data_IF_699586127307
#
_entry.id   IF_699586127307
#
_cell.length_a   1.000
_cell.length_b   1.000
_cell.length_c   1.000
_cell.angle_alpha   90.00
_cell.angle_beta   90.00
_cell.angle_gamma   90.00
#
_symmetry.space_group_name_H-M   'P 1'
#
loop_
_entity.id
_entity.type
_entity.pdbx_description
1 polymer ?
#
# COMPACT_ATOMS: atom_id res chain seq x y z
N UNK A 1 -39.90 14.05 -21.64
CA UNK A 1 -40.37 14.08 -22.74
C UNK A 1 -40.17 15.04 -23.95
N UNK A 2 -40.32 14.74 -25.05
CA UNK A 2 -40.52 13.37 -25.78
C UNK A 2 -40.09 13.81 -27.62
N UNK A 3 -38.68 13.58 -28.21
CA UNK A 3 -38.51 13.92 -29.58
C UNK A 3 -38.24 12.53 -29.76
N UNK A 4 -38.87 10.91 -29.55
CA UNK A 4 -38.72 9.66 -30.01
C UNK A 4 -39.89 10.05 -30.90
N UNK A 5 -39.62 8.84 -31.91
CA UNK A 5 -40.71 8.67 -32.83
C UNK A 5 -41.67 9.18 -33.94
N UNK A 6 -40.96 9.59 -34.96
CA UNK A 6 -41.49 9.63 -35.95
C UNK A 6 -40.55 8.18 -37.04
N UNK A 7 -40.81 6.71 -37.10
CA UNK A 7 -40.65 5.88 -37.74
C UNK A 7 -41.54 6.28 -39.29
N UNK A 8 -40.71 6.48 -40.37
CA UNK A 8 -40.96 6.26 -41.52
C UNK A 8 -41.24 4.94 -41.92
N UNK A 9 -41.83 4.27 -42.26
CA UNK A 9 -41.74 3.03 -42.42
C UNK A 9 -42.13 2.99 -44.23
N UNK A 10 -40.88 2.86 -44.75
CA UNK A 10 -40.62 2.47 -46.29
C UNK A 10 -41.42 1.40 -47.02
N UNK A 11 -42.33 1.30 -47.73
CA UNK A 11 -43.16 -0.28 -47.79
C UNK A 11 -42.20 -1.18 -48.41
N UNK A 12 -42.22 -2.42 -48.80
CA UNK A 12 -41.85 -3.36 -49.37
C UNK A 12 -41.34 -3.43 -50.66
N UNK A 13 -42.19 -2.54 -51.50
CA UNK A 13 -41.55 -2.39 -52.96
C UNK A 13 -40.65 -1.02 -53.12
N UNK A 14 -40.23 0.26 -52.30
CA UNK A 14 -39.34 0.74 -52.05
C UNK A 14 -38.15 0.31 -52.01
N UNK A 15 -37.57 -1.08 -51.55
CA UNK A 15 -36.61 -1.48 -51.32
C UNK A 15 -35.86 -1.75 -52.24
N UNK A 16 -36.83 -2.59 -53.52
CA UNK A 16 -36.09 -2.98 -54.74
C UNK A 16 -35.57 -2.79 -55.76
N UNK A 17 -35.34 -1.02 -55.53
CA UNK A 17 -35.06 -0.28 -57.04
C UNK A 17 -34.00 0.51 -56.02
N UNK A 18 -33.45 0.69 -54.79
CA UNK A 18 -32.12 0.67 -54.51
C UNK A 18 -31.24 0.59 -54.74
N UNK A 19 -30.45 0.97 -56.22
CA UNK A 19 -29.29 0.27 -56.49
C UNK A 19 -28.35 0.32 -55.38
N UNK A 20 -27.49 -0.50 -54.86
CA UNK A 20 -26.25 -0.50 -53.81
C UNK A 20 -26.05 0.95 -53.64
N UNK A 21 -25.99 1.53 -53.10
CA UNK A 21 -25.25 2.35 -52.47
C UNK A 21 -23.73 1.86 -52.92
N UNK A 22 -22.98 2.63 -53.67
CA UNK A 22 -21.95 2.28 -53.81
C UNK A 22 -20.84 2.25 -51.95
N UNK A 23 -20.49 1.35 -51.77
CA UNK A 23 -19.95 1.26 -50.39
C UNK A 23 -18.42 2.31 -50.69
N UNK A 24 -18.67 3.26 -49.92
CA UNK A 24 -18.04 4.18 -49.43
C UNK A 24 -16.38 3.78 -50.01
N UNK A 25 -15.89 4.63 -50.94
CA UNK A 25 -14.78 4.02 -51.71
C UNK A 25 -13.38 4.37 -50.35
N UNK A 26 -13.07 2.68 -50.03
CA UNK A 26 -11.73 2.29 -49.51
C UNK A 26 -11.30 3.22 -48.34
N UNK A 27 -12.22 2.88 -46.94
CA UNK A 27 -11.33 2.64 -45.84
C UNK A 27 -10.27 1.93 -46.10
N UNK A 28 -9.13 2.45 -46.07
CA UNK A 28 -7.94 1.71 -46.94
C UNK A 28 -6.96 0.93 -45.32
N UNK A 29 -8.01 -0.26 -44.71
CA UNK A 29 -7.92 -0.94 -43.49
C UNK A 29 -6.48 -0.60 -43.32
N UNK A 30 -5.92 -1.41 -44.37
CA UNK A 30 -4.01 -1.40 -44.45
C UNK A 30 -3.27 -0.58 -44.32
N UNK A 31 -3.97 0.87 -44.60
CA UNK A 31 -3.29 1.76 -43.83
C UNK A 31 -3.76 2.63 -42.47
N UNK A 32 -4.35 1.47 -41.61
CA UNK A 32 -4.55 2.27 -40.56
C UNK A 32 -4.24 0.85 -39.35
N UNK A 33 -3.61 -0.22 -40.00
CA UNK A 33 -3.10 -0.94 -39.29
C UNK A 33 -2.04 -0.76 -38.45
N UNK A 34 -1.98 -1.14 -37.25
CA UNK A 34 -0.57 -0.97 -36.31
C UNK A 34 0.79 -1.43 -37.29
N UNK A 35 1.51 -0.60 -36.62
CA UNK A 35 2.66 -0.85 -37.24
C UNK A 35 3.42 -2.30 -37.56
N UNK A 36 3.55 -2.53 -36.52
CA UNK A 36 3.66 -4.58 -36.45
C UNK A 36 2.84 -5.20 -37.23
N UNK A 37 1.70 -4.90 -37.57
CA UNK A 37 0.64 -5.63 -38.53
C UNK A 37 0.78 -5.31 -40.09
N UNK A 38 1.32 -4.39 -39.86
CA UNK A 38 1.36 -3.76 -41.00
C UNK A 38 2.84 -4.09 -41.89
N UNK A 39 3.84 -4.38 -41.27
CA UNK A 39 4.68 -5.05 -41.68
C UNK A 39 4.84 -6.36 -41.99
N UNK A 40 3.86 -7.15 -41.01
CA UNK A 40 3.78 -8.65 -41.00
C UNK A 40 3.02 -8.74 -42.44
N UNK A 41 1.90 -8.01 -42.87
CA UNK A 41 1.21 -7.59 -43.87
C UNK A 41 1.83 -7.60 -45.35
N UNK A 42 2.93 -6.46 -45.46
CA UNK A 42 3.94 -6.09 -46.44
C UNK A 42 5.03 -7.53 -46.67
N UNK A 43 5.19 -8.21 -45.51
CA UNK A 43 5.74 -9.20 -45.81
C UNK A 43 5.21 -10.01 -47.10
N UNK A 44 4.15 -10.54 -46.22
CA UNK A 44 2.77 -11.85 -47.09
C UNK A 44 2.89 -11.35 -48.50
N UNK A 45 2.73 -10.00 -49.16
CA UNK A 45 2.33 -9.88 -50.29
C UNK A 45 3.78 -9.43 -51.34
N UNK A 46 5.18 -9.25 -50.50
CA UNK A 46 5.88 -9.16 -51.48
C UNK A 46 6.31 -11.06 -51.26
N UNK A 47 5.77 -11.77 -50.71
CA UNK A 47 6.30 -13.22 -50.67
C UNK A 47 5.62 -13.80 -51.84
N UNK A 48 4.12 -13.31 -52.10
CA UNK A 48 3.46 -13.86 -53.20
C UNK A 48 3.91 -13.67 -54.56
N UNK A 49 4.59 -12.03 -54.50
CA UNK A 49 4.67 -11.66 -56.33
C UNK A 49 6.10 -11.60 -56.35
N UNK A 50 7.05 -12.25 -55.85
CA UNK A 50 8.38 -12.64 -55.89
C UNK A 50 9.03 -11.16 -56.25
N UNK A 51 8.82 -9.94 -55.55
CA UNK A 51 8.92 -8.75 -55.66
C UNK A 51 10.38 -7.99 -55.82
N UNK A 52 11.06 -9.12 -54.84
CA UNK A 52 12.50 -9.07 -54.65
C UNK A 52 13.12 -8.12 -53.92
N UNK A 53 11.97 -7.52 -52.91
CA UNK A 53 11.64 -6.68 -51.87
C UNK A 53 12.21 -7.05 -50.60
N UNK A 54 12.25 -8.41 -50.56
CA UNK A 54 12.07 -9.07 -48.94
C UNK A 54 13.31 -8.75 -47.88
N UNK A 55 14.17 -8.45 -48.37
CA UNK A 55 15.67 -8.53 -47.98
C UNK A 55 15.37 -6.84 -47.34
N UNK A 56 14.90 -5.74 -47.86
CA UNK A 56 14.81 -4.30 -47.67
C UNK A 56 13.72 -4.41 -46.74
N UNK A 57 12.79 -5.01 -46.80
CA UNK A 57 11.66 -5.33 -45.67
C UNK A 57 12.19 -6.14 -44.27
N UNK A 58 12.63 -7.16 -43.99
CA UNK A 58 13.12 -7.82 -43.57
C UNK A 58 14.33 -6.28 -42.42
N UNK A 59 15.13 -6.09 -43.23
CA UNK A 59 16.38 -4.61 -42.77
C UNK A 59 14.52 -3.87 -42.06
N UNK A 60 13.93 -3.47 -42.55
CA UNK A 60 12.88 -2.36 -41.77
C UNK A 60 12.56 -2.69 -40.47
N UNK A 61 12.19 -4.13 -40.79
CA UNK A 61 11.46 -4.73 -39.43
C UNK A 61 12.37 -4.86 -38.39
N UNK A 62 13.55 -5.45 -39.09
CA UNK A 62 14.04 -5.36 -37.68
C UNK A 62 14.92 -4.16 -36.76
N UNK A 63 14.82 -3.07 -37.62
CA UNK A 63 15.33 -1.85 -37.11
C UNK A 63 14.16 -1.10 -36.25
N UNK A 64 12.79 -1.54 -36.55
CA UNK A 64 11.79 -1.22 -35.99
C UNK A 64 11.94 -2.36 -34.47
N UNK A 65 12.38 -3.14 -34.64
CA UNK A 65 12.03 -4.11 -33.39
C UNK A 65 12.78 -4.06 -32.78
N UNK A 66 13.85 -3.35 -32.90
CA UNK A 66 15.12 -2.96 -32.02
C UNK A 66 15.27 -1.63 -31.37
N UNK A 67 14.16 -0.42 -32.05
CA UNK A 67 14.16 0.61 -31.35
C UNK A 67 12.91 0.46 -30.78
N UNK A 68 12.26 0.30 -30.60
CA UNK A 68 10.67 -0.43 -29.95
C UNK A 68 10.71 -1.59 -28.54
N UNK A 69 11.70 -2.28 -28.98
CA UNK A 69 11.99 -3.38 -27.47
C UNK A 69 11.55 -3.23 -26.22
N UNK A 70 12.70 -2.01 -25.72
CA UNK A 70 13.01 -1.41 -24.48
C UNK A 70 11.20 -0.97 -24.59
N UNK A 71 11.06 0.17 -25.46
CA UNK A 71 9.59 0.75 -25.27
C UNK A 71 8.22 -0.15 -24.98
N UNK A 72 7.88 -1.47 -25.61
CA UNK A 72 7.22 -2.20 -25.59
C UNK A 72 7.57 -3.00 -23.39
N UNK A 73 8.66 -3.20 -23.20
CA UNK A 73 9.18 -3.61 -22.11
C UNK A 73 8.76 -2.58 -20.52
N UNK A 74 9.09 -1.21 -21.15
CA UNK A 74 8.73 -0.15 -20.03
C UNK A 74 6.83 0.28 -20.10
N UNK A 75 6.39 0.19 -21.19
CA UNK A 75 5.37 0.37 -20.90
C UNK A 75 3.67 -0.55 -21.61
N UNK A 76 4.44 -1.37 -21.57
CA UNK A 76 3.51 -2.53 -22.21
C UNK A 76 2.88 -2.13 -23.29
N UNK A 77 2.92 -1.17 -24.06
CA UNK A 77 2.61 -0.86 -25.46
C UNK A 77 2.17 -2.33 -26.65
N UNK A 78 1.20 -1.75 -27.18
CA UNK A 78 0.67 -2.83 -28.64
C UNK A 78 1.89 -3.03 -29.60
N UNK A 79 2.77 -2.38 -29.68
CA UNK A 79 4.23 -3.32 -30.26
C UNK A 79 4.34 -4.69 -29.69
N UNK A 80 4.27 -5.21 -30.90
CA UNK A 80 5.04 -6.95 -30.12
C UNK A 80 5.98 -6.96 -31.39
N UNK A 81 7.60 -6.64 -30.79
CA UNK A 81 8.87 -7.06 -31.29
C UNK A 81 8.91 -8.27 -31.93
N UNK A 82 8.54 -8.91 -30.75
CA UNK A 82 8.34 -10.53 -30.79
C UNK A 82 8.29 -11.43 -32.13
N UNK A 83 7.07 -10.74 -32.49
CA UNK A 83 5.70 -11.19 -33.43
C UNK A 83 6.74 -11.09 -34.89
N UNK A 84 7.38 -9.61 -35.09
CA UNK A 84 7.89 -9.21 -36.03
C UNK A 84 9.23 -10.01 -36.20
N UNK A 85 10.05 -10.45 -34.99
CA UNK A 85 11.35 -11.12 -34.96
C UNK A 85 11.03 -13.30 -35.44
N UNK A 86 9.85 -13.14 -34.97
CA UNK A 86 9.35 -14.42 -35.29
C UNK A 86 8.89 -14.30 -37.00
N UNK A 87 8.03 -13.06 -37.56
CA UNK A 87 7.44 -13.76 -38.78
C UNK A 87 8.34 -13.61 -39.71
N UNK A 88 9.81 -13.10 -39.71
CA UNK A 88 10.63 -12.49 -40.15
C UNK A 88 11.82 -13.14 -40.07
N UNK A 89 11.57 -14.46 -39.73
CA UNK A 89 12.68 -15.50 -39.67
C UNK A 89 14.18 -15.14 -38.57
N UNK A 90 14.30 -14.20 -37.84
CA UNK A 90 15.45 -13.83 -37.05
C UNK A 90 16.08 -14.96 -36.02
N UNK A 91 17.12 -15.07 -36.27
CA UNK A 91 18.07 -15.97 -35.89
C UNK A 91 18.29 -15.76 -34.20
N UNK A 92 18.50 -16.62 -33.74
CA UNK A 92 19.21 -16.65 -32.01
C UNK A 92 19.66 -15.69 -31.54
N UNK A 93 21.49 -15.27 -33.11
CA UNK A 93 22.30 -13.86 -32.79
C UNK A 93 21.09 -12.97 -33.05
N UNK A 94 20.60 -12.61 -34.09
CA UNK A 94 20.03 -11.37 -34.02
C UNK A 94 19.21 -11.35 -33.42
N UNK A 95 18.27 -11.92 -32.40
CA UNK A 95 17.47 -12.11 -30.99
C UNK A 95 18.41 -11.25 -29.95
N UNK A 96 19.35 -11.88 -29.71
CA UNK A 96 20.00 -11.43 -28.61
C UNK A 96 20.82 -10.49 -29.06
N UNK A 97 21.54 -9.84 -30.01
CA UNK A 97 21.49 -8.64 -30.32
C UNK A 97 20.65 -7.24 -30.11
N UNK A 98 19.53 -7.53 -30.73
CA UNK A 98 18.71 -6.83 -30.43
C UNK A 98 17.72 -6.67 -28.34
N UNK A 99 17.82 -7.83 -28.44
CA UNK A 99 17.60 -7.63 -26.24
C UNK A 99 19.15 -6.97 -26.42
N UNK A 100 19.92 -6.89 -26.41
CA UNK A 100 21.10 -6.46 -25.90
C UNK A 100 21.31 -5.16 -26.38
N UNK A 101 20.28 -4.34 -27.21
CA UNK A 101 20.32 -3.19 -27.44
C UNK A 101 19.34 -2.85 -26.44
N UNK A 102 18.14 -3.23 -26.10
CA UNK A 102 17.31 -2.95 -25.55
C UNK A 102 17.52 -2.80 -24.34
N UNK A 103 18.48 -4.26 -23.57
CA UNK A 103 19.07 -3.84 -22.18
C UNK A 103 20.01 -2.64 -21.73
N UNK A 104 20.54 -1.99 -22.92
CA UNK A 104 21.45 -0.62 -22.96
C UNK A 104 20.70 0.68 -22.77
N UNK A 105 18.98 0.63 -23.55
CA UNK A 105 18.39 1.58 -23.53
C UNK A 105 17.71 1.82 -21.93
N UNK A 106 17.32 0.70 -21.52
CA UNK A 106 16.54 0.57 -20.03
C UNK A 106 17.56 0.80 -18.78
N UNK A 107 18.75 0.54 -19.20
CA UNK A 107 19.55 1.13 -18.21
C UNK A 107 20.22 2.60 -18.36
N UNK A 108 19.90 2.99 -19.39
CA UNK A 108 19.85 5.04 -19.57
C UNK A 108 18.73 5.31 -19.24
N UNK A 109 17.37 4.45 -19.04
CA UNK A 109 16.23 4.75 -18.49
C UNK A 109 16.17 4.97 -17.24
N UNK A 110 16.69 3.97 -16.40
CA UNK A 110 17.23 3.48 -15.05
C UNK A 110 15.96 2.81 -15.38
N UNK A 111 15.57 1.69 -15.79
CA UNK A 111 14.69 0.24 -15.70
C UNK A 111 15.68 -0.59 -15.26
N UNK A 112 15.96 -0.53 -14.19
CA UNK A 112 16.92 -2.20 -14.14
C UNK A 112 16.51 -3.21 -13.85
N UNK A 113 15.01 -3.65 -13.53
CA UNK A 113 14.85 -4.85 -13.37
C UNK A 113 14.52 -5.54 -14.58
N UNK A 114 13.87 -4.73 -15.53
CA UNK A 114 13.53 -5.01 -17.15
C UNK A 114 15.31 -5.64 -17.98
N UNK A 115 15.61 -4.46 -17.15
CA UNK A 115 17.72 -4.30 -18.08
C UNK A 115 18.23 -5.83 -17.37
N UNK A 116 17.86 -6.29 -16.20
CA UNK A 116 18.79 -6.63 -15.61
C UNK A 116 18.35 -8.48 -16.52
N UNK A 117 17.15 -8.41 -16.17
CA UNK A 117 16.50 -9.62 -16.77
C UNK A 117 16.79 -10.01 -17.95
N UNK A 118 16.77 -9.21 -19.14
CA UNK A 118 17.00 -8.94 -20.69
C UNK A 118 18.35 -9.44 -20.35
N UNK A 119 19.39 -8.80 -19.84
CA UNK A 119 20.81 -9.04 -19.69
C UNK A 119 21.50 -10.40 -19.16
N UNK A 120 20.38 -11.01 -18.63
CA UNK A 120 20.68 -12.67 -17.85
C UNK A 120 20.22 -13.89 -18.92
N UNK A 121 19.01 -13.56 -19.49
CA UNK A 121 18.48 -13.85 -21.29
C UNK A 121 19.57 -14.06 -21.65
N UNK A 122 20.31 -13.32 -22.39
CA UNK A 122 20.82 -13.29 -23.26
C UNK A 122 22.63 -13.05 -22.93
N UNK A 123 23.30 -13.53 -21.74
CA UNK A 123 24.35 -14.40 -21.27
C UNK A 123 25.28 -12.34 -21.22
N UNK A 124 24.58 -11.41 -20.96
CA UNK A 124 25.07 -10.41 -20.93
C UNK A 124 25.24 -9.68 -19.68
N UNK A 125 24.88 -10.58 -18.46
CA UNK A 125 25.03 -9.89 -17.24
C UNK A 125 26.07 -9.21 -17.13
N UNK A 126 27.48 -9.53 -16.79
CA UNK A 126 28.41 -8.96 -16.55
C UNK A 126 28.68 -7.05 -17.09
N UNK A 127 28.65 -7.32 -18.55
CA UNK A 127 28.66 -6.17 -19.16
C UNK A 127 27.36 -5.39 -18.39
N UNK A 128 26.23 -5.72 -18.51
CA UNK A 128 25.08 -4.96 -18.45
C UNK A 128 25.35 -4.06 -16.86
N UNK A 129 26.35 -5.13 -16.06
CA UNK A 129 26.80 -4.28 -14.37
C UNK A 129 27.37 -3.00 -15.04
N UNK A 130 28.47 -3.69 -16.21
CA UNK A 130 29.84 -2.16 -16.16
C UNK A 130 28.71 -1.34 -16.62
N UNK A 131 27.88 -1.75 -17.98
CA UNK A 131 26.82 -0.49 -18.28
C UNK A 131 25.97 0.41 -17.07
N UNK A 132 25.44 -0.39 -16.24
CA UNK A 132 24.75 0.34 -14.99
C UNK A 132 25.35 0.98 -14.46
N UNK A 133 26.88 0.78 -13.75
CA UNK A 133 28.20 1.48 -12.98
C UNK A 133 27.89 2.50 -13.62
N UNK A 134 28.76 2.36 -14.74
CA UNK A 134 28.82 3.90 -15.91
C UNK A 134 27.86 4.90 -15.87
N UNK A 135 26.29 4.57 -16.09
CA UNK A 135 25.71 5.05 -16.22
C UNK A 135 25.20 5.92 -15.13
N UNK A 136 24.88 5.30 -13.60
CA UNK A 136 25.02 5.72 -11.94
C UNK A 136 26.01 6.48 -12.04
N UNK A 137 27.44 6.19 -12.09
CA UNK A 137 28.29 7.14 -12.00
C UNK A 137 28.69 8.49 -12.77
N UNK A 138 28.20 8.40 -14.00
CA UNK A 138 27.62 9.93 -14.36
C UNK A 138 25.85 10.47 -13.95
N UNK A 139 25.71 9.99 -13.59
CA UNK A 139 23.96 10.59 -12.82
C UNK A 139 24.34 11.41 -11.74
N UNK A 140 24.04 12.74 -12.44
CA UNK A 140 23.47 13.57 -11.11
C UNK A 140 22.50 13.62 -10.18
N UNK A 141 22.99 12.87 -9.25
CA UNK A 141 21.99 13.05 -8.01
C UNK A 141 21.74 14.43 -7.37
N UNK A 142 22.46 15.56 -7.39
CA UNK A 142 22.58 16.50 -6.97
C UNK A 142 21.51 17.57 -7.41
N UNK A 143 21.33 17.27 -8.75
CA UNK A 143 20.45 18.10 -9.32
C UNK A 143 19.29 17.37 -10.11
N UNK A 144 18.69 15.85 -9.63
CA UNK A 144 18.02 15.37 -9.86
C UNK A 144 17.01 15.29 -9.19
N UNK A 145 15.23 15.05 -10.13
CA UNK A 145 13.97 14.91 -9.14
C UNK A 145 14.28 13.66 -8.51
N UNK A 146 13.38 13.63 -6.98
CA UNK A 146 13.51 12.91 -5.93
C UNK A 146 12.56 11.28 -6.97
N UNK A 147 12.09 11.55 -8.28
CA UNK A 147 11.41 10.32 -8.89
C UNK A 147 12.91 9.47 -9.63
N UNK A 148 13.28 10.42 -9.79
CA UNK A 148 14.89 10.29 -10.98
C UNK A 148 15.72 9.32 -10.34
N UNK A 149 16.01 10.11 -8.63
CA UNK A 149 16.47 9.55 -7.64
C UNK A 149 16.32 8.16 -7.31
N UNK A 150 15.15 7.87 -7.10
CA UNK A 150 14.41 6.60 -6.42
C UNK A 150 15.07 5.59 -8.08
N UNK A 151 14.80 5.63 -8.73
CA UNK A 151 14.49 4.65 -10.56
C UNK A 151 16.10 4.48 -10.07
N UNK A 152 16.67 5.99 -9.95
CA UNK A 152 18.25 5.29 -10.21
C UNK A 152 18.78 4.31 -8.70
N UNK A 153 18.40 4.03 -7.72
CA UNK A 153 18.70 3.67 -6.59
C UNK A 153 17.81 2.24 -6.96
N UNK A 154 16.65 2.15 -7.39
CA UNK A 154 16.45 1.10 -7.63
C UNK A 154 17.38 0.25 -8.88
N UNK A 155 17.63 0.66 -9.43
CA UNK A 155 18.15 0.42 -10.79
C UNK A 155 19.79 -0.77 -10.18
N UNK A 156 20.04 0.57 -9.33
CA UNK A 156 21.48 0.15 -8.27
C UNK A 156 21.36 -1.13 -8.37
N UNK A 157 20.08 -1.12 -7.01
CA UNK A 157 19.57 -2.67 -6.22
C UNK A 157 19.49 -3.86 -7.63
N UNK A 158 18.70 -3.62 -8.56
CA UNK A 158 18.49 -4.48 -9.38
C UNK A 158 19.54 -5.31 -9.95
N UNK A 159 20.99 -4.50 -10.42
CA UNK A 159 21.96 -4.99 -10.56
C UNK A 159 22.66 -5.64 -9.13
N UNK A 160 22.45 -5.21 -7.58
CA UNK A 160 23.21 -5.47 -6.61
C UNK A 160 24.80 -4.49 -6.56
N UNK A 161 24.55 -3.00 -7.18
CA UNK A 161 25.19 -2.46 -7.39
C UNK A 161 25.09 -1.44 -5.59
N UNK A 162 25.28 -1.98 -4.51
CA UNK A 162 24.46 -1.69 -3.08
C UNK A 162 25.68 -0.56 -2.40
N UNK A 163 26.60 -0.29 -3.11
CA UNK A 163 27.63 1.16 -2.61
C UNK A 163 27.46 1.96 -3.65
N UNK A 164 26.77 1.82 -4.84
CA UNK A 164 26.70 3.22 -5.86
C UNK A 164 25.19 3.17 -5.14
N UNK A 165 23.95 2.83 -4.91
CA UNK A 165 23.28 3.00 -4.27
C UNK A 165 23.35 4.17 -3.08
N UNK A 166 23.54 3.74 -2.24
CA UNK A 166 24.46 4.39 -0.94
C UNK A 166 25.07 5.69 -1.20
N UNK A 167 25.53 5.76 -2.52
CA UNK A 167 26.66 7.41 -3.12
C UNK A 167 25.45 8.07 -3.39
N UNK A 168 24.49 7.59 -4.51
CA UNK A 168 23.80 8.15 -5.49
C UNK A 168 22.71 8.73 -4.15
N UNK A 169 22.05 8.27 -3.24
CA UNK A 169 21.54 8.62 -2.19
C UNK A 169 22.10 9.69 -0.90
N UNK A 170 23.57 9.34 -0.72
CA UNK A 170 24.21 10.21 -0.49
C UNK A 170 24.44 11.93 -0.59
N UNK A 171 24.34 11.99 -2.03
CA UNK A 171 24.75 13.00 -2.84
C UNK A 171 23.42 13.59 -3.15
N UNK A 172 22.25 13.18 -3.13
CA UNK A 172 21.13 13.48 -3.05
C UNK A 172 20.25 14.17 -1.86
N UNK A 173 21.12 14.02 -0.91
CA UNK A 173 20.58 14.57 0.36
C UNK A 173 21.52 14.98 0.60
N UNK A 174 22.91 15.31 0.77
CA UNK A 174 23.88 16.61 1.11
C UNK A 174 23.82 17.53 0.15
N UNK A 175 23.08 17.61 -1.26
CA UNK A 175 22.56 18.73 -2.51
C UNK A 175 21.05 19.35 -1.90
N UNK A 176 20.10 18.47 -1.19
CA UNK A 176 18.86 18.59 -1.20
C UNK A 176 17.70 18.51 -0.28
N UNK A 177 18.54 18.14 0.88
CA UNK A 177 18.13 17.74 1.95
C UNK A 177 17.22 19.02 3.02
N UNK A 178 17.76 20.29 2.86
CA UNK A 178 17.81 21.45 2.85
C UNK A 178 16.30 21.90 2.43
N UNK A 179 16.36 22.11 1.38
CA UNK A 179 15.52 22.45 0.03
C UNK A 179 14.13 21.66 -0.08
N UNK A 180 14.15 20.50 0.37
CA UNK A 180 12.56 19.08 0.51
C UNK A 180 12.12 20.05 1.51
N UNK A 181 13.14 20.40 2.47
CA UNK A 181 12.47 20.46 4.43
C UNK A 181 11.98 21.43 4.18
N UNK A 182 12.48 22.44 3.85
CA UNK A 182 11.98 23.93 3.34
C UNK A 182 10.45 23.97 2.59
N UNK A 183 10.79 23.28 1.53
CA UNK A 183 9.55 22.83 1.14
C UNK A 183 8.30 22.26 1.72
N UNK A 184 8.89 21.14 2.36
CA UNK A 184 7.61 20.62 3.68
C UNK A 184 7.11 21.43 4.72
N UNK A 185 8.05 22.38 5.39
CA UNK A 185 8.05 23.48 5.98
C UNK A 185 6.86 24.61 5.58
N UNK A 186 7.21 24.58 4.04
CA UNK A 186 5.83 26.31 3.84
C UNK A 186 4.64 25.23 3.34
N UNK A 187 4.26 24.41 3.11
CA UNK A 187 3.12 22.88 2.80
C UNK A 187 2.67 23.19 4.18
N UNK A 188 3.35 22.66 5.06
CA UNK A 188 2.93 22.95 6.62
C UNK A 188 2.52 23.97 7.45
N UNK A 189 2.98 25.45 6.66
CA UNK A 189 2.59 26.37 7.24
C UNK A 189 1.41 26.77 6.88
N UNK A 190 0.54 26.07 5.75
CA UNK A 190 -0.51 26.33 4.93
C UNK A 190 -1.45 25.37 5.50
N UNK A 191 -1.19 23.96 5.16
CA UNK A 191 -2.13 22.86 6.13
C UNK A 191 -0.94 22.05 7.39
N UNK A 192 -1.21 22.22 8.17
CA UNK A 192 -0.63 21.86 9.63
C UNK A 192 -0.97 20.22 9.72
N UNK A 193 -1.49 19.38 9.23
CA UNK A 193 -2.13 17.96 8.84
C UNK A 193 -1.29 17.00 8.77
N UNK A 194 -1.62 15.67 9.15
CA UNK A 194 -1.08 14.37 9.15
C UNK A 194 -0.42 14.06 7.62
N UNK A 195 -1.03 14.39 6.77
CA UNK A 195 -0.93 13.94 5.31
C UNK A 195 0.22 14.78 4.75
N UNK A 196 0.11 16.11 5.16
CA UNK A 196 1.24 17.01 4.68
C UNK A 196 2.91 16.74 5.57
N UNK A 197 2.46 16.67 6.70
CA UNK A 197 3.89 16.04 7.10
C UNK A 197 4.24 14.81 6.76
N UNK A 198 3.78 13.68 6.49
CA UNK A 198 3.78 12.28 5.83
C UNK A 198 4.16 11.94 4.16
N UNK A 199 3.61 13.05 3.62
CA UNK A 199 4.15 12.77 2.14
C UNK A 199 5.51 13.73 1.76
N UNK A 200 5.47 14.66 2.70
CA UNK A 200 6.71 15.81 2.57
C UNK A 200 7.88 15.64 2.91
N UNK A 201 7.60 15.52 4.79
CA UNK A 201 9.04 14.76 5.47
C UNK A 201 9.30 13.36 5.38
N UNK A 202 8.17 12.52 6.10
CA UNK A 202 8.45 11.31 6.16
C UNK A 202 8.81 10.54 5.38
N UNK A 203 8.46 10.79 4.13
CA UNK A 203 8.78 10.26 3.40
C UNK A 203 10.29 10.33 2.96
N UNK A 204 10.90 11.77 2.96
CA UNK A 204 12.25 11.76 2.90
C UNK A 204 13.16 11.41 4.25
N UNK A 205 12.53 11.61 5.58
CA UNK A 205 13.28 10.39 6.67
C UNK A 205 13.48 9.30 5.93
N UNK A 206 12.32 8.03 5.65
CA UNK A 206 12.22 7.29 5.27
C UNK A 206 13.40 6.79 3.79
N UNK A 207 13.49 7.57 2.97
CA UNK A 207 14.43 7.59 2.10
C UNK A 207 16.03 7.71 2.42
N UNK A 208 16.26 8.62 3.90
CA UNK A 208 17.13 8.80 4.13
C UNK A 208 17.78 7.66 4.94
N UNK A 209 16.56 7.14 5.67
CA UNK A 209 16.73 5.83 6.45
C UNK A 209 17.67 4.54 5.68
N UNK A 210 17.09 4.42 4.36
CA UNK A 210 17.15 3.10 3.09
C UNK A 210 18.76 3.33 2.36
N UNK A 211 19.15 4.52 3.07
CA UNK A 211 21.07 4.84 2.95
C UNK A 211 21.36 4.89 4.27
N UNK A 212 20.91 4.56 4.87
CA UNK A 212 21.75 4.07 6.52
C UNK A 212 22.27 5.72 7.04
N UNK A 213 21.18 6.59 6.55
CA UNK A 213 21.62 7.82 6.87
C UNK A 213 20.17 8.42 7.88
N UNK A 214 20.60 9.22 8.80
CA UNK A 214 19.18 9.85 8.92
C UNK A 214 19.12 11.22 9.14
N UNK A 215 17.96 12.26 9.68
CA UNK A 215 18.00 13.73 8.81
C UNK A 215 19.03 14.18 9.72
N UNK A 216 19.29 15.68 9.32
CA UNK A 216 20.16 16.32 10.03
C UNK A 216 19.67 16.88 10.89
N UNK A 217 20.46 17.58 12.46
CA UNK A 217 19.72 18.11 12.96
C UNK A 217 18.82 19.54 12.98
N UNK A 218 19.80 20.29 11.83
CA UNK A 218 18.34 21.30 11.29
C UNK A 218 17.57 21.21 10.95
N UNK A 219 17.53 19.87 10.15
CA UNK A 219 16.08 19.33 9.41
C UNK A 219 15.21 19.44 10.12
N UNK A 220 15.51 18.26 11.71
CA UNK A 220 15.18 18.17 12.25
C UNK A 220 14.19 19.40 13.16
N UNK A 221 15.22 20.02 13.54
CA UNK A 221 14.97 21.27 14.54
C UNK A 221 13.70 22.23 12.96
N UNK A 222 13.75 21.93 11.95
CA UNK A 222 12.67 23.09 11.31
C UNK A 222 11.34 22.21 11.35
N UNK A 223 11.62 21.06 11.06
CA UNK A 223 10.05 20.17 11.52
C UNK A 223 9.22 20.17 12.72
N UNK A 224 9.94 20.14 13.47
CA UNK A 224 9.78 19.57 14.76
C UNK A 224 8.63 20.77 15.42
N UNK A 225 8.61 21.77 14.89
CA UNK A 225 7.55 22.92 15.36
C UNK A 225 5.88 22.21 15.05
N UNK A 226 5.96 21.79 13.86
CA UNK A 226 4.80 21.06 13.33
C UNK A 226 4.22 19.93 14.16
N UNK A 227 5.43 19.31 13.79
CA UNK A 227 5.06 17.91 14.43
C UNK A 227 3.95 17.67 15.11
N UNK A 228 3.76 18.43 16.26
CA UNK A 228 2.61 18.40 17.39
C UNK A 228 1.17 18.47 16.62
N UNK A 229 1.32 19.31 15.91
CA UNK A 229 -0.31 19.84 15.33
C UNK A 229 -0.16 18.51 14.48
N UNK A 230 -0.08 18.06 13.41
CA UNK A 230 -0.03 17.08 12.67
C UNK A 230 -0.52 16.10 13.42
N UNK A 231 0.29 15.09 14.55
CA UNK A 231 -0.06 14.09 15.17
C UNK A 231 -1.26 14.34 15.98
N UNK A 232 -1.64 15.78 16.25
CA UNK A 232 -2.79 15.58 16.99
C UNK A 232 -3.56 15.75 15.84
N UNK A 233 -3.74 16.00 14.59
CA UNK A 233 -4.63 15.85 13.39
C UNK A 233 -4.56 14.50 12.80
N UNK A 234 -3.68 13.61 12.88
CA UNK A 234 -3.87 12.10 12.76
C UNK A 234 -4.62 11.28 13.66
N UNK A 235 -4.20 12.03 15.15
CA UNK A 235 -5.63 11.57 16.41
C UNK A 235 -7.07 11.64 16.04
N UNK A 236 -7.42 12.70 15.19
CA UNK A 236 -9.04 12.83 14.47
C UNK A 236 -9.01 11.66 12.75
N UNK A 237 -7.96 10.92 12.84
CA UNK A 237 -8.43 10.25 11.46
C UNK A 237 -8.75 8.49 11.58
N UNK A 238 -9.87 8.37 10.73
CA UNK A 238 -10.62 7.55 11.00
C UNK A 238 -9.94 5.57 10.63
N UNK A 239 -8.79 6.21 10.18
CA UNK A 239 -7.70 4.62 9.87
C UNK A 239 -6.26 5.02 10.37
N UNK A 240 -6.20 4.83 12.04
CA UNK A 240 -5.05 4.95 12.09
C UNK A 240 -4.75 2.92 12.24
N UNK A 241 -3.54 3.23 11.18
CA UNK A 241 -2.82 2.39 10.49
C UNK A 241 -2.30 1.56 11.86
N UNK A 242 -2.16 0.23 12.30
CA UNK A 242 -1.43 -0.74 12.86
C UNK A 242 0.17 -0.29 13.22
N UNK A 243 0.38 0.54 13.98
CA UNK A 243 1.55 1.08 14.54
C UNK A 243 1.45 1.53 15.49
N UNK A 244 2.53 1.42 16.51
CA UNK A 244 2.60 2.61 17.61
C UNK A 244 3.03 3.86 17.37
N UNK A 245 2.83 5.29 18.29
CA UNK A 245 2.99 6.32 18.69
C UNK A 245 5.14 6.91 18.38
N UNK A 246 4.83 5.51 19.16
CA UNK A 246 6.75 5.66 19.40
C UNK A 246 7.79 5.02 18.14
N UNK A 247 6.78 4.42 17.43
CA UNK A 247 7.45 4.11 16.18
C UNK A 247 7.13 4.81 14.96
N UNK A 248 6.59 5.78 15.12
CA UNK A 248 6.16 6.79 14.48
C UNK A 248 6.65 7.77 14.48
N UNK A 249 7.10 8.58 15.95
CA UNK A 249 8.65 9.78 15.80
C UNK A 249 9.67 9.00 15.90
N UNK A 250 9.65 8.06 16.34
CA UNK A 250 11.34 7.62 15.93
C UNK A 250 12.39 7.09 14.39
N UNK A 251 11.25 5.94 14.24
CA UNK A 251 11.45 5.17 12.48
C UNK A 251 10.33 6.02 11.51
N UNK A 252 9.19 6.65 11.68
CA UNK A 252 8.64 7.42 10.67
C UNK A 252 9.34 9.10 10.04
N UNK A 253 9.42 9.38 11.26
CA UNK A 253 9.87 11.09 11.44
C UNK A 253 11.22 11.48 11.59
N UNK A 254 12.04 9.79 12.14
CA UNK A 254 13.46 10.69 12.53
C UNK A 254 14.24 10.79 13.63
N UNK A 255 13.27 11.07 14.50
CA UNK A 255 13.11 11.14 16.07
C UNK A 255 14.02 10.60 16.83
N UNK A 256 14.79 10.69 17.82
CA UNK A 256 15.54 9.88 18.88
C UNK A 256 14.69 9.91 19.57
N UNK A 257 15.21 9.04 20.68
CA UNK A 257 14.17 8.89 22.11
C UNK A 257 14.03 9.70 22.48
N UNK A 258 15.22 10.79 23.27
CA UNK A 258 14.59 12.30 24.12
C UNK A 258 13.78 13.05 23.39
N UNK A 259 14.11 13.43 21.90
CA UNK A 259 13.82 14.35 20.85
C UNK A 259 12.00 13.69 20.70
N UNK A 260 11.46 12.23 20.51
CA UNK A 260 10.31 11.85 20.42
C UNK A 260 9.95 12.19 22.22
N UNK A 261 10.49 12.12 23.18
CA UNK A 261 9.92 12.28 24.58
C UNK A 261 9.02 13.36 24.29
N UNK A 262 10.07 14.01 24.14
CA UNK A 262 10.08 15.69 24.27
C UNK A 262 8.71 16.16 23.50
N UNK A 263 8.60 15.86 22.21
CA UNK A 263 7.36 16.23 21.22
C UNK A 263 6.58 15.41 21.87
N UNK A 264 6.47 14.35 21.96
CA UNK A 264 5.10 13.59 23.11
C UNK A 264 4.40 14.24 23.73
N UNK A 265 5.11 14.97 25.10
CA UNK A 265 5.12 15.65 26.08
C UNK A 265 4.18 17.13 25.49
N UNK A 266 4.87 17.64 24.60
CA UNK A 266 3.63 18.75 23.99
C UNK A 266 2.69 17.87 23.42
N UNK A 267 2.36 17.08 22.67
CA UNK A 267 1.57 16.82 21.72
C UNK A 267 0.36 15.99 23.30
N UNK A 268 0.53 15.11 24.37
CA UNK A 268 0.42 14.80 25.57
C UNK A 268 -0.43 15.85 25.90
N UNK A 269 0.24 17.49 26.62
CA UNK A 269 -0.23 18.40 27.23
C UNK A 269 -1.73 19.23 26.25
N UNK A 270 -1.29 19.19 24.62
CA UNK A 270 -2.24 19.51 23.83
C UNK A 270 -3.91 18.80 23.71
N UNK A 271 -3.53 17.77 23.50
CA UNK A 271 -4.25 16.04 23.74
C UNK A 271 -5.12 16.10 25.05
N UNK A 272 -4.72 16.48 26.58
CA UNK A 272 -5.75 16.50 27.28
C UNK A 272 -5.95 18.32 27.84
N UNK A 273 -5.75 18.82 26.97
CA UNK A 273 -5.92 19.93 26.81
C UNK A 273 -7.34 19.86 26.01
N UNK A 274 -7.53 19.62 24.57
CA UNK A 274 -8.60 19.19 23.84
C UNK A 274 -9.55 18.51 24.66
N UNK A 275 -8.84 17.28 24.85
CA UNK A 275 -10.25 16.18 25.66
C UNK A 275 -10.42 16.90 26.96
N UNK A 276 -10.02 18.17 27.49
CA UNK A 276 -10.43 18.99 28.94
C UNK A 276 -11.85 19.77 28.49
N UNK A 277 -11.31 20.06 27.22
CA UNK A 277 -12.38 21.35 26.58
C UNK A 277 -13.79 20.94 25.72
N UNK A 278 -13.75 19.46 25.94
CA UNK A 278 -15.05 18.68 25.56
C UNK A 278 -15.40 18.07 26.94
N UNK A 279 -15.30 18.10 28.08
CA UNK A 279 -15.59 17.50 29.22
C UNK A 279 -16.84 17.79 29.48
N UNK A 280 -18.17 17.19 29.30
CA UNK A 280 -19.41 17.85 30.22
C UNK A 280 -19.94 17.99 28.37
N UNK A 281 -19.56 18.22 27.21
CA UNK A 281 -19.62 18.81 25.51
C UNK A 281 -20.05 17.13 24.87
N UNK A 282 -21.07 17.50 24.31
CA UNK A 282 -21.24 16.31 23.61
C UNK A 282 -20.30 16.40 21.91
N UNK A 283 -19.50 15.40 22.19
CA UNK A 283 -18.23 15.64 20.97
C UNK A 283 -19.08 15.62 19.86
N UNK A 284 -20.11 14.70 19.54
CA UNK A 284 -20.72 14.85 17.76
C UNK A 284 -21.00 16.49 17.69
N UNK A 285 -21.25 17.21 18.41
CA UNK A 285 -21.77 18.56 17.88
C UNK A 285 -20.51 19.61 17.81
N UNK A 286 -19.03 19.04 18.29
CA UNK A 286 -18.38 20.24 17.98
C UNK A 286 -17.02 19.33 16.71
N UNK A 287 -16.90 18.07 16.88
CA UNK A 287 -16.04 17.72 15.85
C UNK A 287 -16.91 17.15 14.75
N UNK A 288 -18.45 17.23 14.30
CA UNK A 288 -18.57 16.46 13.46
C UNK A 288 -18.77 14.99 13.02
N UNK A 289 -19.59 13.91 12.30
CA UNK A 289 -20.47 13.32 12.24
C UNK A 289 -18.50 12.33 11.86
N UNK A 290 -17.59 12.78 11.14
CA UNK A 290 -17.16 11.69 10.53
C UNK A 290 -15.69 11.78 11.52
N UNK A 291 -15.13 12.38 11.98
CA UNK A 291 -13.79 12.57 12.93
C UNK A 291 -14.22 12.03 13.86
N UNK A 292 -15.16 11.56 14.58
CA UNK A 292 -15.63 10.67 16.06
C UNK A 292 -14.85 9.29 16.25
N UNK A 293 -14.87 8.86 15.37
CA UNK A 293 -14.29 7.30 15.69
C UNK A 293 -12.31 7.02 15.50
N UNK A 294 -11.93 8.11 15.21
CA UNK A 294 -10.95 8.12 15.60
C UNK A 294 -10.34 9.02 16.55
N UNK A 295 -10.71 10.02 17.42
CA UNK A 295 -10.11 10.24 18.50
C UNK A 295 -9.89 9.46 19.26
N UNK A 296 -10.99 8.80 19.60
CA UNK A 296 -11.41 7.48 20.33
C UNK A 296 -10.16 6.56 20.41
N UNK A 297 -9.52 5.84 19.28
CA UNK A 297 -8.36 4.83 19.34
C UNK A 297 -7.02 5.50 18.98
N UNK A 298 -7.08 6.41 18.39
CA UNK A 298 -5.53 7.15 18.15
C UNK A 298 -5.05 7.94 19.61
N UNK A 299 -6.19 8.26 20.43
CA UNK A 299 -6.10 8.71 21.19
C UNK A 299 -5.04 8.12 22.33
N UNK A 300 -6.19 6.99 22.56
CA UNK A 300 -5.87 5.84 23.68
C UNK A 300 -4.62 5.64 23.22
N UNK A 301 -4.21 4.88 22.32
CA UNK A 301 -2.85 4.70 21.93
C UNK A 301 -1.57 5.27 22.40
N UNK A 302 -1.65 6.64 21.93
CA UNK A 302 -1.06 7.48 22.17
C UNK A 302 -0.72 7.76 23.71
N UNK A 303 -2.06 7.63 24.66
CA UNK A 303 -1.33 7.72 26.24
C UNK A 303 -0.96 6.26 26.22
N UNK A 304 -1.42 5.22 25.73
CA UNK A 304 -0.77 3.78 26.26
C UNK A 304 0.89 4.06 25.97
N UNK A 305 1.35 4.75 24.54
CA UNK A 305 2.86 4.75 24.12
C UNK A 305 3.61 5.71 25.47
N UNK A 306 2.89 6.82 25.44
CA UNK A 306 3.48 8.05 26.44
C UNK A 306 2.74 8.78 27.48
N UNK A 307 2.06 8.23 27.76
CA UNK A 307 0.61 8.69 28.60
C UNK A 307 1.53 8.19 30.19
N UNK A 308 0.76 8.16 31.76
CA UNK A 308 1.18 7.35 32.43
C UNK A 308 -0.08 6.56 32.87
N UNK A 309 0.02 5.53 33.37
CA UNK A 309 -1.76 5.08 33.72
C UNK A 309 -2.54 5.87 34.17
N UNK A 310 -2.59 6.80 34.86
CA UNK A 310 -3.38 7.92 35.17
C UNK A 310 -3.97 9.18 34.39
N UNK A 311 -2.97 9.12 33.42
CA UNK A 311 -3.29 9.95 32.45
C UNK A 311 -4.02 9.22 30.98
N UNK A 312 -4.02 8.01 31.09
CA UNK A 312 -4.45 6.89 30.10
C UNK A 312 -5.99 6.54 30.49
N UNK A 313 -6.07 6.20 31.84
CA UNK A 313 -7.33 6.17 32.88
C UNK A 313 -8.36 7.57 32.61
N UNK A 314 -8.03 8.73 32.41
CA UNK A 314 -8.52 9.96 32.48
C UNK A 314 -9.15 9.80 31.24
N UNK A 315 -8.24 9.78 30.06
CA UNK A 315 -8.19 9.28 28.40
C UNK A 315 -9.55 9.12 28.40
N UNK A 316 -9.46 7.42 28.86
CA UNK A 316 -10.84 6.56 28.48
C UNK A 316 -11.71 7.23 29.64
N UNK A 317 -11.90 7.60 30.58
CA UNK A 317 -13.26 8.24 31.11
C UNK A 317 -14.02 9.43 30.55
N UNK A 318 -12.92 10.56 29.54
CA UNK A 318 -13.21 11.45 29.00
C UNK A 318 -14.37 10.91 27.75
N UNK A 319 -13.38 9.74 27.03
CA UNK A 319 -13.96 9.05 25.84
C UNK A 319 -14.81 8.57 25.96
N UNK A 320 -15.38 7.64 26.55
CA UNK A 320 -16.37 6.66 27.07
C UNK A 320 -17.75 7.83 27.68
N UNK A 321 -17.79 9.18 27.70
CA UNK A 321 -18.89 10.02 28.68
C UNK A 321 -19.70 10.13 27.04
N UNK A 322 -19.30 10.19 25.65
CA UNK A 322 -19.61 10.64 24.74
C UNK A 322 -20.70 9.16 23.41
N UNK A 323 -21.80 9.15 24.33
CA UNK A 323 -22.68 7.88 23.53
C UNK A 323 -22.87 8.09 22.39
N UNK A 324 -22.01 7.41 21.61
CA UNK A 324 -22.30 7.37 20.36
C UNK A 324 -21.68 6.33 19.19
N UNK A 325 -21.53 5.43 18.55
CA UNK A 325 -21.13 4.31 17.80
C UNK A 325 -19.77 3.84 17.79
N UNK A 326 -19.28 4.92 18.00
CA UNK A 326 -17.92 4.52 18.15
C UNK A 326 -17.11 3.66 19.29
N UNK A 327 -17.98 3.29 20.55
CA UNK A 327 -17.91 2.60 21.59
C UNK A 327 -17.00 1.09 21.71
N UNK A 328 -17.44 0.90 20.56
CA UNK A 328 -17.75 -0.89 20.10
C UNK A 328 -16.35 -1.29 20.19
N UNK A 329 -15.35 -0.72 20.09
CA UNK A 329 -13.91 -1.16 20.21
C UNK A 329 -13.44 -0.39 21.65
N UNK A 330 -13.61 0.06 22.70
CA UNK A 330 -13.16 0.65 23.71
C UNK A 330 -13.16 -0.80 24.83
N UNK A 331 -14.44 -1.42 24.54
CA UNK A 331 -13.67 -2.96 25.48
C UNK A 331 -12.76 -3.35 25.18
N UNK A 332 -12.14 -3.56 24.19
CA UNK A 332 -10.92 -3.88 23.52
C UNK A 332 -9.76 -2.91 24.35
N UNK A 333 -9.52 -1.85 23.86
CA UNK A 333 -8.39 -1.12 23.93
C UNK A 333 -8.11 -1.25 25.37
N UNK A 334 -9.16 -1.23 26.96
CA UNK A 334 -9.36 -0.90 27.69
C UNK A 334 -8.59 -2.35 28.46
N UNK A 335 -8.66 -3.23 27.22
CA UNK A 335 -8.21 -4.79 27.89
C UNK A 335 -6.60 -4.70 27.64
N UNK A 336 -6.42 -4.42 26.14
CA UNK A 336 -5.06 -4.12 25.51
C UNK A 336 -4.67 -3.42 26.26
N UNK A 337 -4.93 -2.64 27.39
CA UNK A 337 -4.37 -2.07 28.71
C UNK A 337 -4.22 -2.30 29.82
N UNK A 338 -5.00 -3.26 30.08
CA UNK A 338 -5.01 -4.37 31.66
C UNK A 338 -5.95 -2.94 32.58
N UNK A 339 -6.16 -2.25 31.64
CA UNK A 339 -7.32 -1.47 32.61
C UNK A 339 -8.86 -1.84 33.04
N UNK A 340 -9.65 -3.32 32.75
CA UNK A 340 -10.80 -3.74 33.22
C UNK A 340 -11.24 -3.32 34.03
N UNK A 341 -10.31 -3.78 35.54
CA UNK A 341 -10.88 -3.72 36.69
C UNK A 341 -10.73 -2.57 37.30
N UNK A 342 -9.81 -1.18 36.60
CA UNK A 342 -9.94 -0.17 36.96
C UNK A 342 -10.59 0.86 36.37
N UNK A 343 -11.50 0.32 35.29
CA UNK A 343 -12.45 1.36 34.52
C UNK A 343 -13.66 0.24 34.85
N UNK A 344 -14.02 -0.63 35.80
CA UNK A 344 -14.93 -1.60 35.99
C UNK A 344 -16.34 -0.57 36.54
N UNK A 345 -16.34 0.77 36.67
CA UNK A 345 -17.26 1.00 37.31
C UNK A 345 -17.67 2.13 35.84
N UNK A 346 -17.05 1.87 34.96
CA UNK A 346 -17.56 2.36 33.53
C UNK A 346 -18.43 1.29 32.43
N UNK A 347 -18.65 -0.09 33.13
CA UNK A 347 -19.44 -0.95 33.12
C UNK A 347 -20.74 -0.08 32.31
N UNK A 348 -21.37 -0.05 32.97
CA UNK A 348 -22.90 0.27 32.22
C UNK A 348 -22.58 1.41 31.00
N UNK A 349 -21.84 2.07 30.97
CA UNK A 349 -21.20 3.35 29.64
C UNK A 349 -20.78 2.07 28.71
N UNK A 350 -20.13 0.94 28.93
CA UNK A 350 -19.89 0.12 27.96
C UNK A 350 -20.36 -1.00 27.65
N UNK A 351 -21.81 -1.04 27.90
CA UNK A 351 -22.35 -2.45 27.62
C UNK A 351 -23.04 -1.94 26.29
N UNK A 352 -23.08 -1.13 25.37
CA UNK A 352 -23.30 -1.84 23.44
C UNK A 352 -21.56 -2.02 23.48
N UNK A 353 -20.98 -1.78 23.66
CA UNK A 353 -19.64 -2.50 22.97
C UNK A 353 -19.23 -3.67 23.45
N UNK A 354 -19.88 -4.23 24.95
CA UNK A 354 -19.47 -5.20 25.41
C UNK A 354 -20.31 -6.43 24.53
N UNK A 355 -21.83 -5.84 25.15
CA UNK A 355 -22.84 -6.69 23.81
C UNK A 355 -22.19 -6.76 22.51
N UNK A 356 -21.99 -6.17 21.68
CA UNK A 356 -21.38 -6.14 20.11
C UNK A 356 -19.86 -7.13 20.12
N UNK A 357 -19.43 -7.01 21.05
CA UNK A 357 -18.13 -7.74 20.83
C UNK A 357 -19.26 -9.59 21.41
N UNK A 358 -19.99 -9.73 21.81
CA UNK A 358 -20.59 -10.99 22.32
C UNK A 358 -21.05 -11.76 20.78
N UNK A 359 -22.54 -10.40 20.56
CA UNK A 359 -22.83 -10.61 19.39
C UNK A 359 -22.44 -11.03 18.23
N UNK A 360 -21.43 -9.79 18.18
CA UNK A 360 -20.49 -10.41 16.30
C UNK A 360 -19.39 -10.53 16.56
N UNK A 361 -18.85 -11.85 17.22
CA UNK A 361 -17.31 -12.13 18.01
C UNK A 361 -16.56 -12.05 17.15
N UNK A 362 -17.73 -12.61 15.14
CA UNK A 362 -16.73 -12.87 14.39
C UNK A 362 -15.89 -11.78 13.99
N UNK A 363 -16.24 -10.46 13.66
CA UNK A 363 -15.65 -9.48 13.57
C UNK A 363 -14.40 -9.28 14.46
N UNK A 364 -14.14 -9.64 15.73
CA UNK A 364 -13.27 -9.47 16.42
C UNK A 364 -12.33 -10.55 16.43
N UNK A 365 -12.75 -11.88 16.19
CA UNK A 365 -11.82 -12.92 16.49
C UNK A 365 -10.58 -12.78 16.16
N UNK A 366 -9.98 -12.07 15.30
CA UNK A 366 -8.53 -11.77 14.64
C UNK A 366 -8.02 -10.83 15.16
N UNK A 367 -8.44 -10.45 16.18
CA UNK A 367 -7.67 -9.24 16.87
C UNK A 367 -7.05 -10.20 17.99
N UNK A 368 -6.00 -9.86 18.41
CA UNK A 368 -5.25 -9.97 19.47
C UNK A 368 -5.52 -10.63 20.54
N UNK A 369 -6.20 -8.84 20.82
CA UNK A 369 -6.47 -8.54 22.57
C UNK A 369 -8.43 -9.15 22.62
N UNK A 370 -9.14 -9.59 21.31
CA UNK A 370 -9.80 -10.45 21.68
C UNK A 370 -10.19 -11.23 22.93
N UNK A 371 -9.53 -12.07 22.66
CA UNK A 371 -9.33 -13.16 23.89
C UNK A 371 -9.24 -13.06 25.40
N UNK A 372 -8.08 -12.36 25.14
CA UNK A 372 -7.63 -11.59 26.40
C UNK A 372 -9.29 -10.24 26.79
N UNK A 373 -9.46 -9.68 26.30
CA UNK A 373 -11.00 -8.99 26.89
C UNK A 373 -12.03 -9.86 27.41
N UNK A 374 -12.39 -10.66 26.40
CA UNK A 374 -13.40 -11.97 26.97
C UNK A 374 -13.58 -12.64 28.40
N UNK A 375 -12.05 -12.50 28.38
CA UNK A 375 -11.28 -13.28 30.45
C UNK A 375 -11.23 -12.13 31.12
N UNK A 376 -10.93 -10.69 31.04
CA UNK A 376 -10.94 -9.83 32.08
C UNK A 376 -12.16 -9.61 31.96
N UNK A 377 -13.01 -9.33 31.28
CA UNK A 377 -14.52 -8.63 31.42
C UNK A 377 -15.31 -9.61 32.19
N UNK A 378 -15.13 -10.92 31.98
CA UNK A 378 -15.61 -12.27 32.68
C UNK A 378 -15.30 -12.41 34.01
N UNK A 379 -14.19 -12.39 34.18
CA UNK A 379 -13.68 -12.18 35.35
C UNK A 379 -14.12 -10.89 36.51
N UNK A 380 -14.27 -9.56 35.81
CA UNK A 380 -14.80 -8.41 36.57
C UNK A 380 -16.09 -8.41 36.59
N UNK A 381 -17.08 -9.98 36.14
CA UNK A 381 -18.34 -10.11 36.45
C UNK A 381 -19.59 -8.84 35.31
N UNK A 382 -18.32 -7.89 34.40
CA UNK A 382 -19.00 -7.59 33.58
C UNK A 382 -19.56 -7.90 32.05
N UNK A 383 -19.57 -9.11 32.06
CA UNK A 383 -20.12 -9.90 30.90
C UNK A 383 -20.74 -11.60 31.40
N UNK A 384 -21.95 -11.76 30.84
CA UNK A 384 -22.03 -13.57 31.19
C UNK A 384 -21.57 -14.64 31.26
N UNK A 385 -20.83 -15.27 31.64
CA UNK A 385 -19.66 -16.34 30.93
C UNK A 385 -20.70 -17.53 30.15
N UNK A 386 -21.70 -17.76 30.23
CA UNK A 386 -22.36 -18.45 29.16
C UNK A 386 -22.17 -17.54 27.44
N UNK A 387 -22.56 -16.25 27.49
CA UNK A 387 -22.64 -15.64 26.29
C UNK A 387 -21.20 -15.86 26.18
N UNK A 388 -19.88 -15.37 26.93
CA UNK A 388 -18.68 -14.86 27.03
C UNK A 388 -18.01 -16.31 25.68
N UNK A 389 -18.72 -17.70 26.42
CA UNK A 389 -18.36 -18.93 25.75
C UNK A 389 -19.26 -19.20 23.99
N UNK A 390 -20.41 -18.61 24.00
CA UNK A 390 -21.45 -19.03 23.28
C UNK A 390 -20.25 -17.84 21.74
N UNK A 391 -19.86 -16.51 22.56
CA UNK A 391 -19.13 -15.89 21.40
C UNK A 391 -18.14 -16.56 20.78
N UNK A 392 -17.11 -17.26 21.74
CA UNK A 392 -15.65 -18.17 21.37
C UNK A 392 -16.32 -19.25 20.83
N UNK A 393 -17.38 -20.31 20.89
CA UNK A 393 -17.62 -21.52 19.89
C UNK A 393 -17.60 -20.46 18.77
N UNK A 394 -18.67 -19.46 18.85
CA UNK A 394 -18.69 -19.00 17.05
C UNK A 394 -17.48 -18.62 16.37
N UNK A 395 -16.51 -18.08 17.17
CA UNK A 395 -15.21 -17.41 16.58
C UNK A 395 -14.91 -18.85 15.72
N UNK A 396 -14.34 -19.98 16.78
CA UNK A 396 -13.95 -21.38 16.55
C UNK A 396 -14.45 -21.96 15.36
N UNK A 397 -15.73 -21.63 15.80
CA UNK A 397 -17.03 -22.41 14.20
C UNK A 397 -16.45 -21.50 12.88
N UNK A 398 -16.21 -20.26 12.88
CA UNK A 398 -15.73 -19.40 11.88
C UNK A 398 -14.46 -19.97 11.60
N UNK A 399 -12.97 -20.28 12.48
CA UNK A 399 -12.20 -20.65 12.18
C UNK A 399 -11.93 -22.14 11.37
N UNK A 400 -12.66 -22.48 11.71
CA UNK A 400 -12.94 -23.99 11.19
C UNK A 400 -13.40 -23.80 10.04
N UNK A 401 -14.52 -22.90 9.26
CA UNK A 401 -14.96 -22.77 7.79
C UNK A 401 -13.85 -22.43 7.26
N UNK A 402 -13.19 -21.49 8.09
CA UNK A 402 -12.03 -21.08 6.84
C UNK A 402 -11.08 -22.11 6.83
N UNK A 403 -11.02 -23.01 7.55
CA UNK A 403 -9.69 -23.91 7.51
C UNK A 403 -8.47 -23.94 8.59
N UNK A 404 -8.67 -23.16 9.01
CA UNK A 404 -7.86 -22.67 10.26
C UNK A 404 -7.98 -24.08 11.10
N UNK A 405 -7.54 -25.37 11.09
CA UNK A 405 -7.88 -25.83 11.78
C UNK A 405 -7.07 -25.73 13.65
N UNK A 406 -5.81 -25.84 13.06
CA UNK A 406 -4.59 -25.71 14.06
C UNK A 406 -4.68 -24.45 14.94
N UNK A 407 -5.35 -23.31 14.51
CA UNK A 407 -5.86 -22.07 15.13
C UNK A 407 -6.98 -22.31 16.02
N UNK A 408 -8.28 -23.15 15.33
CA UNK A 408 -9.28 -23.68 16.35
C UNK A 408 -8.74 -24.70 17.60
N UNK A 409 -8.22 -25.34 17.35
CA UNK A 409 -7.80 -26.67 18.44
C UNK A 409 -6.97 -25.61 19.85
N UNK A 410 -5.99 -24.65 19.09
CA UNK A 410 -5.81 -24.11 20.09
C UNK A 410 -6.43 -22.70 20.84
N UNK A 411 -7.35 -22.23 20.33
CA UNK A 411 -8.24 -21.69 20.81
C UNK A 411 -9.29 -22.39 21.94
N UNK A 412 -9.69 -23.77 21.04
CA UNK A 412 -10.33 -24.40 22.42
C UNK A 412 -9.19 -24.63 23.85
N UNK A 413 -8.18 -25.09 23.98
CA UNK A 413 -7.47 -25.52 24.95
C UNK A 413 -7.29 -24.39 25.51
N UNK A 414 -6.94 -23.15 24.87
CA UNK A 414 -6.66 -21.60 25.82
C UNK A 414 -7.68 -20.99 26.59
N UNK A 415 -8.65 -21.49 26.56
CA UNK A 415 -10.05 -21.40 27.06
C UNK A 415 -11.04 -22.22 27.99
N UNK A 416 -10.49 -23.48 28.10
CA UNK A 416 -10.84 -24.40 28.70
C UNK A 416 -12.33 -25.25 28.44
N UNK A 417 -11.91 -26.17 26.85
CA UNK A 417 -12.96 -26.16 26.45
C UNK A 417 -12.77 -27.69 25.57
N UNK A 418 -12.07 -28.18 27.03
CA UNK A 418 -11.09 -29.65 26.43
C UNK A 418 -12.11 -30.30 25.62
N UNK A 419 -13.17 -30.32 25.64
CA UNK A 419 -14.31 -31.63 25.16
C UNK A 419 -14.76 -31.09 23.54
N UNK A 420 -14.67 -29.98 23.49
CA UNK A 420 -14.24 -29.27 22.20
C UNK A 420 -13.23 -29.19 21.39
N UNK A 421 -11.83 -29.20 22.27
CA UNK A 421 -10.28 -29.34 21.42
C UNK A 421 -10.67 -30.67 20.95
N UNK A 422 -11.09 -31.38 22.08
CA UNK A 422 -10.80 -33.12 21.29
C UNK A 422 -11.63 -33.50 19.93
N UNK A 423 -12.68 -32.64 20.00
CA UNK A 423 -13.76 -33.19 18.62
C UNK A 423 -13.15 -32.56 17.42
N UNK A 424 -12.80 -31.20 17.99
CA UNK A 424 -12.21 -30.32 16.66
C UNK A 424 -10.63 -31.10 16.05
N UNK A 425 -9.75 -31.78 16.99
CA UNK A 425 -8.86 -33.08 16.72
C UNK A 425 -9.20 -33.77 16.18
N UNK A 426 -10.00 -34.90 16.56
CA UNK A 426 -10.71 -35.94 15.93
C UNK A 426 -11.01 -35.87 14.01
N UNK A 427 -11.74 -34.46 14.22
CA UNK A 427 -11.90 -33.77 12.71
C UNK A 427 -10.46 -33.66 12.04
N UNK A 428 -9.03 -32.67 12.38
CA UNK A 428 -8.42 -32.43 12.29
C UNK A 428 -7.99 -33.97 11.32
N UNK A 429 -7.37 -35.27 12.45
CA UNK A 429 -7.01 -36.49 12.10
C UNK A 429 -8.10 -36.97 10.77
N UNK A 430 -9.27 -36.81 10.69
CA UNK A 430 -10.05 -37.27 10.22
C UNK A 430 -10.12 -36.54 8.99
N UNK A 431 -9.29 -35.22 8.73
CA UNK A 431 -9.26 -34.79 7.31
C UNK A 431 -7.61 -35.16 6.64
N UNK A 432 -6.88 -35.70 7.78
CA UNK A 432 -5.45 -36.44 6.75
C UNK A 432 -4.64 -35.00 7.05
N UNK A 433 -4.92 -33.51 7.76
CA UNK A 433 -3.76 -32.76 8.03
C UNK A 433 -2.70 -33.08 9.20
N UNK A 434 -1.59 -33.20 8.82
CA UNK A 434 -0.72 -32.71 9.84
C UNK A 434 -0.49 -31.71 10.68
N UNK A 435 -0.36 -31.23 11.95
CA UNK A 435 -0.09 -30.43 12.81
C UNK A 435 1.01 -29.33 11.84
N UNK A 436 0.84 -28.26 12.06
CA UNK A 436 1.92 -27.14 11.40
C UNK A 436 2.67 -27.11 12.38
N UNK A 437 3.84 -27.67 11.78
CA UNK A 437 5.50 -27.49 13.04
C UNK A 437 5.79 -25.77 12.78
N UNK A 438 4.99 -24.92 13.95
CA UNK A 438 5.80 -23.69 14.24
C UNK A 438 4.96 -22.98 15.28
N UNK A 439 5.92 -23.15 16.33
CA UNK A 439 5.46 -22.57 18.04
C UNK A 439 5.47 -21.10 17.78
#
# INVERSE_FOLDING_TARGET
MTAFWKKETKTVQEQKDEKPKPIAKGLNIEKQLPLTERLVLDKRKADRIDSGQKEKLRERAFNVARLSYAGHLMYRYIFRPETILKEYGASPEEIAEIKWFATRVLINKLDGEEARKLADETGGLEEAIREARGRLAAFDAGTADRCDIDDAIATANAFGLKEEAKKLCRNYLDANEAKEVDYAVHLLEGENDWHTLTNHYAGLVRFAKSCGLGMSKQSKDKIRPYVSGAVIDYCFWKHCEKGGFKRMLTEDLGFDEQEALEIAAKIKANLLAILKSYEGKNLSKVLGSSRRHSLTKSAIRFFGDYGTEDELEKAFRLLIRDRDDTYYFMPLLIAEYGMVRQLSDLGPSLGAGLDKMLDTPTEYGDDPHYYKALKDYEAAGLIDPTRARNALIRVIESKLNDGKIDEAVKLAFDFDMPKEAEKISEIRGLLGEKPSEKT
#
